data_IF_715479335587
#
_entry.id   IF_715479335587
#
_cell.length_a   1.000
_cell.length_b   1.000
_cell.length_c   1.000
_cell.angle_alpha   90.00
_cell.angle_beta   90.00
_cell.angle_gamma   90.00
#
_symmetry.space_group_name_H-M   'P 1'
#
loop_
_entity.id
_entity.type
_entity.pdbx_description
1 polymer ?
#
# COMPACT_ATOMS: atom_id res chain seq x y z
N UNK A 1 -12.45 9.25 7.05
CA UNK A 1 -12.51 8.25 7.44
C UNK A 1 -12.54 8.63 9.29
N UNK A 2 -12.91 8.06 10.30
CA UNK A 2 -12.91 8.12 11.78
C UNK A 2 -11.78 7.29 12.09
N UNK A 3 -10.28 8.16 12.28
CA UNK A 3 -8.75 8.04 12.58
C UNK A 3 -9.05 7.51 14.08
N UNK A 4 -9.62 7.64 14.93
CA UNK A 4 -9.93 6.80 16.24
C UNK A 4 -10.68 5.52 16.07
N UNK A 5 -10.82 4.81 15.16
CA UNK A 5 -11.20 3.62 15.26
C UNK A 5 -10.06 2.53 14.59
N UNK A 6 -8.91 3.12 13.97
CA UNK A 6 -7.36 3.01 13.71
C UNK A 6 -6.78 2.26 14.88
N UNK A 7 -5.79 1.23 14.47
CA UNK A 7 -4.67 1.07 15.83
C UNK A 7 -4.00 1.57 14.98
N UNK A 8 -2.46 2.43 15.56
CA UNK A 8 -1.56 3.12 15.32
C UNK A 8 -0.78 2.99 14.11
N UNK A 9 -0.49 1.13 14.49
CA UNK A 9 0.46 0.72 13.02
C UNK A 9 -0.71 0.65 11.90
N UNK A 10 -1.88 0.45 11.80
CA UNK A 10 -2.74 0.78 11.08
C UNK A 10 -3.07 1.60 10.62
N UNK A 11 -3.17 2.91 11.28
CA UNK A 11 -2.58 4.48 10.45
C UNK A 11 -1.27 4.99 9.68
N UNK A 12 -0.54 4.57 10.74
CA UNK A 12 0.70 4.57 9.72
C UNK A 12 0.73 3.66 8.43
N UNK A 13 0.53 2.40 8.57
CA UNK A 13 0.39 1.86 7.32
C UNK A 13 -0.81 2.64 6.23
N UNK A 14 -1.38 3.34 6.66
CA UNK A 14 -2.20 4.26 5.45
C UNK A 14 -1.41 5.02 4.81
N UNK A 15 -0.98 6.08 5.97
CA UNK A 15 0.36 6.96 5.73
C UNK A 15 0.83 6.33 4.80
N UNK A 16 2.06 5.52 4.85
CA UNK A 16 2.78 4.89 4.28
C UNK A 16 2.35 4.11 2.66
N UNK A 17 1.17 4.13 2.87
CA UNK A 17 0.85 3.50 1.04
C UNK A 17 0.60 4.55 0.86
N UNK A 18 -0.18 5.94 1.18
CA UNK A 18 -0.59 7.41 0.53
C UNK A 18 1.03 7.35 -0.20
N UNK A 19 2.03 7.41 0.95
CA UNK A 19 3.62 8.00 0.82
C UNK A 19 3.95 7.28 -1.08
N UNK A 20 3.71 5.85 -0.93
CA UNK A 20 3.79 5.35 -1.81
C UNK A 20 3.47 5.45 -3.52
N UNK A 21 2.12 5.73 -2.97
CA UNK A 21 1.31 6.01 -4.25
C UNK A 21 1.74 7.15 -4.70
N UNK A 22 2.02 8.14 -3.96
CA UNK A 22 2.78 9.49 -4.41
C UNK A 22 3.93 9.51 -4.90
N UNK A 23 5.01 8.49 -4.55
CA UNK A 23 6.19 8.18 -4.91
C UNK A 23 6.25 7.29 -6.26
N UNK A 24 5.45 6.56 -6.88
CA UNK A 24 5.14 5.76 -7.81
C UNK A 24 4.51 6.67 -8.89
N UNK A 25 3.93 8.08 -8.36
CA UNK A 25 3.11 9.01 -9.51
C UNK A 25 1.59 8.33 -9.99
N UNK A 26 1.36 7.03 -9.55
CA UNK A 26 0.01 6.91 -9.36
C UNK A 26 -1.12 7.31 -9.12
N UNK A 27 -1.94 7.39 -9.96
CA UNK A 27 -3.32 8.25 -10.09
C UNK A 27 -4.21 8.36 -8.76
N UNK A 28 -4.29 7.53 -7.95
CA UNK A 28 -5.05 6.92 -6.48
C UNK A 28 -4.41 6.18 -5.70
N UNK A 29 -4.29 6.01 -4.81
CA UNK A 29 -4.22 5.11 -3.72
C UNK A 29 -4.71 3.77 -3.88
N UNK A 30 -4.11 3.10 -3.96
CA UNK A 30 -5.13 1.60 -4.11
C UNK A 30 -4.97 0.48 -3.03
N UNK A 31 -5.50 -0.36 -3.11
CA UNK A 31 -5.53 -1.63 -1.52
C UNK A 31 -4.14 -2.12 -1.98
N UNK A 32 -3.51 -2.11 -3.22
CA UNK A 32 -2.27 -2.85 -3.15
C UNK A 32 -0.81 -2.02 -2.67
N UNK A 33 -1.15 -0.70 -2.66
CA UNK A 33 -0.17 0.21 -1.94
C UNK A 33 -0.46 0.01 -0.29
N UNK A 34 -1.35 -0.36 0.18
CA UNK A 34 -2.00 -0.70 1.50
C UNK A 34 -1.43 -2.40 2.20
N UNK A 35 -1.48 -2.95 0.89
CA UNK A 35 -1.09 -4.15 1.18
C UNK A 35 0.52 -3.98 1.56
N UNK A 36 1.01 -3.36 0.37
CA UNK A 36 2.58 -3.63 0.12
C UNK A 36 2.99 -2.86 1.39
N UNK A 37 2.87 -1.80 2.04
CA UNK A 37 2.65 -1.28 2.87
C UNK A 37 2.39 -1.93 4.58
N UNK A 38 1.55 -2.84 4.61
CA UNK A 38 1.53 -3.80 5.75
C UNK A 38 2.17 -4.72 5.81
N UNK A 39 2.49 -5.22 4.33
CA UNK A 39 3.89 -6.31 4.19
C UNK A 39 4.92 -6.20 4.76
N UNK A 40 5.82 -4.90 4.35
CA UNK A 40 6.77 -4.18 4.63
C UNK A 40 6.71 -3.73 6.15
N UNK A 41 5.76 -3.66 7.00
CA UNK A 41 5.60 -2.85 8.04
C UNK A 41 6.82 -3.17 8.71
N UNK A 42 7.64 -2.56 9.36
CA UNK A 42 8.36 -2.64 10.70
C UNK A 42 7.31 -3.49 11.85
N UNK A 43 7.86 -4.69 12.53
CA UNK A 43 7.37 -4.86 13.79
C UNK A 43 5.45 -5.50 13.66
N UNK A 44 5.07 -5.44 12.09
CA UNK A 44 3.87 -5.63 11.48
C UNK A 44 3.35 -7.01 11.68
N UNK A 45 1.96 -7.31 12.11
CA UNK A 45 0.86 -8.10 11.81
C UNK A 45 0.87 -8.77 10.94
N UNK A 46 1.32 -8.24 9.97
CA UNK A 46 0.88 -9.03 8.30
C UNK A 46 2.52 -9.93 7.92
N UNK A 47 3.34 -9.33 7.90
CA UNK A 47 4.61 -10.33 7.87
C UNK A 47 5.05 -11.31 8.55
N UNK A 48 4.36 -11.18 9.98
CA UNK A 48 4.28 -12.74 11.26
C UNK A 48 3.36 -13.13 10.54
N UNK A 49 2.45 -12.96 10.16
CA UNK A 49 1.25 -14.06 9.31
C UNK A 49 1.78 -14.52 8.09
N UNK A 50 2.28 -13.86 7.30
CA UNK A 50 3.14 -14.03 5.76
C UNK A 50 4.10 -15.43 6.29
N UNK A 51 5.00 -15.57 7.43
CA UNK A 51 5.82 -16.46 7.80
C UNK A 51 5.62 -17.26 8.48
N UNK A 52 4.45 -17.18 9.60
CA UNK A 52 3.61 -18.88 9.66
C UNK A 52 2.64 -19.13 8.70
N UNK A 53 2.24 -18.60 7.94
CA UNK A 53 1.68 -19.32 6.47
C UNK A 53 2.51 -20.55 5.61
N UNK A 54 4.35 -19.58 6.08
CA UNK A 54 5.02 -20.11 5.17
C UNK A 54 5.22 -19.64 3.69
N UNK A 55 4.64 -18.47 3.53
CA UNK A 55 4.38 -17.49 2.25
C UNK A 55 6.27 -17.46 1.66
N UNK A 56 6.21 -17.98 0.33
CA UNK A 56 6.90 -17.22 0.07
C UNK A 56 7.72 -15.80 0.26
N UNK A 57 8.14 -15.11 0.31
CA UNK A 57 8.39 -14.07 0.71
C UNK A 57 8.91 -13.29 -0.66
N UNK A 58 10.43 -13.32 -1.30
CA UNK A 58 10.36 -13.50 -2.42
C UNK A 58 9.79 -13.43 -3.40
N UNK A 59 9.13 -14.65 -4.09
CA UNK A 59 7.65 -14.97 -5.09
C UNK A 59 6.70 -13.77 -4.74
N UNK A 60 6.30 -13.22 -3.22
CA UNK A 60 5.08 -12.67 -2.68
C UNK A 60 5.78 -10.80 -2.98
N UNK A 61 6.66 -11.09 -2.74
CA UNK A 61 7.35 -9.26 -3.16
C UNK A 61 7.35 -9.17 -4.29
N UNK A 62 8.06 -9.87 -5.30
CA UNK A 62 7.89 -10.10 -7.11
C UNK A 62 6.36 -9.60 -7.54
N UNK A 63 5.22 -10.44 -7.16
CA UNK A 63 4.08 -10.65 -7.33
C UNK A 63 3.53 -9.17 -7.02
N UNK A 64 3.96 -8.26 -5.88
CA UNK A 64 3.43 -7.49 -5.09
C UNK A 64 3.73 -5.94 -5.97
N UNK A 65 5.06 -6.47 -6.12
CA UNK A 65 5.82 -5.12 -7.13
C UNK A 65 5.52 -5.13 -8.70
N UNK A 66 4.76 -6.07 -9.16
CA UNK A 66 4.55 -6.12 -10.81
C UNK A 66 2.96 -5.95 -10.36
N UNK A 67 2.28 -6.02 -9.26
CA UNK A 67 0.99 -5.19 -9.02
C UNK A 67 0.96 -3.84 -8.69
N UNK A 68 1.89 -3.30 -8.75
CA UNK A 68 2.05 -2.24 -8.13
C UNK A 68 2.45 -1.47 -9.18
N UNK A 69 3.76 -1.56 -10.32
CA UNK A 69 3.88 -1.48 -11.36
C UNK A 69 2.62 -1.15 -12.36
N UNK A 70 1.73 -2.00 -12.31
CA UNK A 70 0.56 -1.94 -13.33
C UNK A 70 -0.26 -1.11 -13.00
N UNK A 71 -0.48 -0.48 -11.93
CA UNK A 71 -1.08 0.83 -11.70
C UNK A 71 -1.27 2.07 -12.37
N UNK A 72 -2.39 2.23 -12.50
CA UNK A 72 -2.42 3.69 -13.61
C UNK A 72 -1.31 4.79 -13.08
N UNK A 73 -0.92 5.75 -13.87
CA UNK A 73 0.54 6.81 -13.60
C UNK A 73 -0.78 8.29 -14.47
N UNK A 74 0.12 9.10 -13.19
CA UNK A 74 -0.46 10.25 -13.95
C UNK A 74 0.84 10.99 -14.91
N UNK A 75 -0.15 11.01 -15.94
CA UNK A 75 0.50 11.68 -17.06
C UNK A 75 0.37 13.27 -17.32
N UNK A 76 1.01 13.91 -16.74
CA UNK A 76 0.70 15.47 -16.99
C UNK A 76 0.85 16.33 -15.64
N UNK A 77 1.25 17.36 -15.33
CA UNK A 77 1.36 18.70 -15.15
C UNK A 77 0.47 18.95 -13.61
N UNK A 78 -0.13 18.03 -13.16
CA UNK A 78 -1.38 17.88 -12.23
C UNK A 78 -0.49 17.02 -11.16
N UNK A 79 0.65 17.68 -10.65
CA UNK A 79 1.44 17.18 -8.95
C UNK A 79 0.92 17.75 -8.54
N UNK A 80 0.13 16.84 -7.55
CA UNK A 80 -0.61 17.55 -6.24
C UNK A 80 -1.53 16.73 -5.39
N UNK A 81 -2.33 15.60 -5.73
CA UNK A 81 -3.01 15.24 -4.73
C UNK A 81 -3.98 13.73 -5.36
N UNK A 82 -2.67 12.37 -4.62
CA UNK A 82 -3.33 11.71 -5.54
C UNK A 82 -4.96 11.03 -4.57
N UNK A 83 -6.00 10.68 -5.14
CA UNK A 83 -7.37 10.47 -4.14
C UNK A 83 -7.05 8.85 -4.04
N UNK A 84 -7.88 8.14 -3.14
CA UNK A 84 -8.45 7.10 -2.93
C UNK A 84 -9.33 6.11 -4.15
N UNK A 85 -8.75 5.37 -4.82
CA UNK A 85 -9.15 4.09 -5.17
C UNK A 85 -11.07 4.00 -5.32
N UNK A 86 -11.51 3.40 -5.82
CA UNK A 86 -12.91 3.11 -5.94
C UNK A 86 -13.21 2.24 -4.81
N UNK A 87 -12.17 1.65 -4.67
CA UNK A 87 -11.97 0.14 -3.65
C UNK A 87 -11.57 0.29 -2.39
N UNK A 88 -11.19 1.20 -1.79
CA UNK A 88 -10.72 1.67 -0.40
C UNK A 88 -12.17 2.44 0.09
N UNK A 89 -13.23 2.87 -0.83
CA UNK A 89 -14.62 3.36 0.06
C UNK A 89 -15.14 2.35 0.91
#
# INVERSE_FOLDING_TARGET
MDTQKFTEKSLSALENAHNNAVRRKNSELSTVHLLSSLTFQENGLVPRIFEKMEIDSEKFTQALESSLKSLPTLSGSSVGRVGASGEMN
#
